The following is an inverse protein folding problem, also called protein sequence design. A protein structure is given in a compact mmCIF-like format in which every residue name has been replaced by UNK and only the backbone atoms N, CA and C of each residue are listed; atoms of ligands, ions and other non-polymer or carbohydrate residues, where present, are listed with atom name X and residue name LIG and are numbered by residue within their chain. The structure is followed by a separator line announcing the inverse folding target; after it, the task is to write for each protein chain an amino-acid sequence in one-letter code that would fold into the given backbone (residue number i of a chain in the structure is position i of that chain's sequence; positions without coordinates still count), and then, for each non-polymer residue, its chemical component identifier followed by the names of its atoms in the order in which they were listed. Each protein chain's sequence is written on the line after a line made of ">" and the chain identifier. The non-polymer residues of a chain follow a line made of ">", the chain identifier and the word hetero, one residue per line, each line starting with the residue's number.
data_IF_728239392274
#
_entry.id   IF_728239392274
#
_cell.length_a   1.000
_cell.length_b   1.000
_cell.length_c   1.000
_cell.angle_alpha   90.00
_cell.angle_beta   90.00
_cell.angle_gamma   90.00
#
_symmetry.space_group_name_H-M   'P 1'
#
loop_
_entity.id
_entity.type
_entity.pdbx_description
1 polymer ?
#
# COMPACT_ATOMS: atom_id res chain seq x y z
N UNK A 1 -15.13 -0.17 -7.13
CA UNK A 1 -15.92 1.65 -6.55
C UNK A 1 -16.67 1.73 -8.02
N UNK A 2 -17.64 2.85 -7.44
CA UNK A 2 -18.08 3.23 -8.71
C UNK A 2 -17.28 4.32 -10.03
N UNK A 3 -16.37 5.04 -9.49
CA UNK A 3 -15.18 6.20 -9.77
C UNK A 3 -14.20 5.72 -9.16
N UNK A 4 -13.24 6.02 -9.81
CA UNK A 4 -11.44 5.89 -9.29
C UNK A 4 -11.43 6.82 -8.34
N UNK A 5 -10.61 6.31 -7.34
CA UNK A 5 -10.16 7.46 -6.34
C UNK A 5 -8.86 7.13 -5.86
N UNK A 6 -7.88 7.97 -5.80
CA UNK A 6 -6.86 8.18 -4.94
C UNK A 6 -7.17 8.76 -3.37
N UNK A 7 -6.06 8.88 -2.85
CA UNK A 7 -6.09 9.39 -1.70
C UNK A 7 -7.22 8.65 -0.86
N UNK A 8 -7.93 7.83 -0.91
CA UNK A 8 -9.02 7.72 -0.21
C UNK A 8 -8.39 6.62 1.34
N UNK A 9 -9.37 6.61 1.91
CA UNK A 9 -9.12 5.72 3.00
C UNK A 9 -10.38 4.65 3.54
N UNK A 10 -10.15 3.36 3.80
CA UNK A 10 -10.90 1.89 4.41
C UNK A 10 -10.76 1.97 5.42
N UNK A 11 -12.14 1.28 5.63
CA UNK A 11 -12.06 0.37 6.84
C UNK A 11 -12.78 -1.24 6.89
N UNK A 12 -13.08 -2.35 7.66
CA UNK A 12 -13.22 -3.30 7.40
C UNK A 12 -14.42 -3.65 8.60
N UNK A 13 -15.75 -4.12 8.22
CA UNK A 13 -16.79 -4.25 9.18
C UNK A 13 -17.36 -5.41 8.49
N UNK A 14 -17.21 -7.05 9.44
CA UNK A 14 -17.66 -7.78 8.69
C UNK A 14 -16.86 -8.22 7.78
N UNK A 15 -17.90 -8.47 6.73
CA UNK A 15 -17.71 -9.18 5.37
C UNK A 15 -17.90 -7.82 4.11
N UNK A 16 -17.98 -6.85 4.73
CA UNK A 16 -17.88 -5.21 3.90
C UNK A 16 -16.35 -4.11 4.00
N UNK A 17 -16.14 -3.64 2.93
CA UNK A 17 -15.16 -2.67 3.07
C UNK A 17 -15.97 -1.19 2.90
N UNK A 18 -15.29 -0.62 3.50
CA UNK A 18 -16.21 1.01 3.72
C UNK A 18 -15.10 1.87 3.08
N UNK A 19 -15.31 2.71 2.08
CA UNK A 19 -14.56 3.10 1.22
C UNK A 19 -14.65 4.69 1.51
N UNK A 20 -14.31 5.43 2.35
CA UNK A 20 -14.30 6.58 2.00
C UNK A 20 -13.87 8.08 1.24
N UNK A 21 -13.94 9.42 1.35
CA UNK A 21 -13.94 10.11 0.48
C UNK A 21 -12.27 9.56 -0.04
N UNK A 22 -11.49 10.50 -0.67
CA UNK A 22 -10.38 10.36 -1.77
C UNK A 22 -10.61 11.50 -2.73
N UNK A 23 -9.63 11.67 -3.67
CA UNK A 23 -9.82 12.45 -4.70
C UNK A 23 -10.44 11.57 -5.82
N UNK A 24 -11.26 11.94 -6.92
CA UNK A 24 -11.68 11.67 -8.46
C UNK A 24 -11.51 12.78 -9.28
N UNK A 25 -11.25 12.35 -10.09
CA UNK A 25 -10.46 12.43 -11.52
C UNK A 25 -11.76 13.50 -12.46
N UNK A 26 -11.59 14.88 -12.22
CA UNK A 26 -12.90 15.59 -12.91
C UNK A 26 -13.31 16.32 -12.15
N UNK A 27 -14.11 15.45 -10.68
CA UNK A 27 -15.23 15.80 -9.84
C UNK A 27 -14.43 16.36 -8.67
N UNK A 28 -13.33 16.59 -8.16
CA UNK A 28 -12.21 16.78 -6.95
C UNK A 28 -12.66 15.75 -5.51
N UNK A 29 -12.30 16.31 -4.75
CA UNK A 29 -12.59 15.41 -3.36
C UNK A 29 -14.56 14.80 -3.30
N UNK A 30 -14.17 13.85 -2.69
CA UNK A 30 -15.30 12.84 -2.49
C UNK A 30 -15.80 13.33 -1.24
N UNK A 31 -17.36 13.13 -1.23
CA UNK A 31 -18.07 13.16 0.05
C UNK A 31 -18.91 12.27 0.24
N UNK A 32 -18.28 10.74 -0.01
CA UNK A 32 -19.13 10.03 0.26
C UNK A 32 -18.95 8.66 0.68
N UNK A 33 -19.17 7.62 1.12
CA UNK A 33 -18.88 6.35 1.66
C UNK A 33 -19.08 5.27 0.75
N UNK A 34 -18.63 4.39 -0.30
CA UNK A 34 -19.00 3.08 -0.93
C UNK A 34 -18.70 2.40 0.14
N UNK A 35 -19.50 1.09 -0.12
CA UNK A 35 -19.17 -0.19 0.90
C UNK A 35 -19.20 -1.50 -0.53
N UNK A 36 -18.36 -1.55 -0.31
CA UNK A 36 -17.79 -3.30 -1.24
C UNK A 36 -18.31 -4.51 -0.17
N UNK A 37 -19.44 -5.21 -0.35
CA UNK A 37 -19.76 -6.19 0.19
C UNK A 37 -18.94 -7.51 -0.85
N UNK A 38 -18.23 -8.26 0.51
CA UNK A 38 -17.35 -9.16 -0.37
C UNK A 38 -17.51 -10.87 -0.67
N UNK A 39 -18.78 -11.28 0.03
CA UNK A 39 -19.62 -12.37 -0.52
C UNK A 39 -20.10 -12.01 -1.52
N UNK A 40 -20.77 -10.75 -2.11
CA UNK A 40 -21.65 -10.68 -3.10
C UNK A 40 -20.88 -10.28 -4.37
N UNK A 41 -19.68 -9.86 -4.12
CA UNK A 41 -18.64 -8.94 -5.29
C UNK A 41 -19.32 -7.94 -5.48
N UNK A 42 -19.86 -7.08 -4.71
CA UNK A 42 -20.58 -5.67 -5.19
C UNK A 42 -20.43 -4.47 -4.07
N UNK A 43 -20.18 -3.52 -5.02
CA UNK A 43 -20.37 -2.58 -4.80
C UNK A 43 -21.81 -1.38 -4.54
N UNK A 44 -22.00 -0.58 -3.42
CA UNK A 44 -22.91 0.40 -3.28
C UNK A 44 -22.67 1.60 -2.60
N UNK A 45 -23.76 2.67 -3.19
CA UNK A 45 -23.19 4.11 -2.20
C UNK A 45 -23.72 3.80 -0.98
N UNK A 46 -23.41 4.11 0.65
CA UNK A 46 -23.09 3.95 1.60
C UNK A 46 -24.30 5.17 2.41
N UNK A 47 -23.23 6.41 2.19
CA UNK A 47 -23.79 7.40 2.65
C UNK A 47 -22.95 8.61 1.31
N UNK A 48 -23.67 9.47 1.10
CA UNK A 48 -23.23 10.50 0.25
C UNK A 48 -23.28 11.96 1.10
N UNK A 49 -23.01 12.38 2.48
CA UNK A 49 -23.28 13.32 3.00
C UNK A 49 -21.60 13.58 3.82
N UNK A 50 -20.93 12.58 3.79
CA UNK A 50 -19.11 13.16 4.25
C UNK A 50 -18.74 14.77 3.62
N UNK A 51 -18.19 15.67 4.29
CA UNK A 51 -17.58 16.48 4.51
C UNK A 51 -16.23 16.23 3.53
N UNK A 52 -15.64 17.09 1.94
CA UNK A 52 -15.35 16.79 1.23
C UNK A 52 -13.67 16.43 2.08
N UNK A 53 -13.22 15.47 1.35
CA UNK A 53 -11.57 15.68 2.12
C UNK A 53 -10.77 14.50 1.12
N UNK A 54 -9.71 14.61 0.90
CA UNK A 54 -8.63 14.03 0.44
C UNK A 54 -7.94 13.57 1.50
N UNK A 55 -6.63 12.34 1.47
CA UNK A 55 -5.84 11.99 2.15
C UNK A 55 -6.52 12.09 4.15
N UNK A 56 -7.49 11.66 4.13
CA UNK A 56 -8.23 11.49 5.21
C UNK A 56 -7.83 10.24 5.85
N UNK A 57 -8.09 9.97 7.25
CA UNK A 57 -7.95 8.47 7.99
C UNK A 57 -9.32 7.99 8.13
N UNK A 58 -9.32 6.81 8.07
CA UNK A 58 -10.54 6.74 8.70
C UNK A 58 -10.17 5.09 9.81
N UNK A 59 -10.95 5.26 10.69
CA UNK A 59 -10.65 4.01 11.79
C UNK A 59 -12.45 3.38 12.50
N UNK A 60 -12.64 2.37 12.66
CA UNK A 60 -13.90 1.14 13.07
C UNK A 60 -13.74 1.27 14.82
N UNK A 61 -15.10 1.32 15.08
CA UNK A 61 -14.96 1.13 16.56
C UNK A 61 -16.68 0.94 17.18
N UNK A 62 -17.09 -0.21 17.52
CA UNK A 62 -18.14 0.11 18.03
C UNK A 62 -19.42 -0.21 17.18
N UNK A 63 -19.11 -0.66 15.46
CA UNK A 63 -20.25 -0.46 14.58
C UNK A 63 -20.41 0.49 14.07
N UNK A 64 -18.93 1.82 14.14
CA UNK A 64 -19.09 3.26 13.60
C UNK A 64 -17.91 3.58 12.97
N UNK A 65 -17.85 4.39 11.93
CA UNK A 65 -16.74 5.04 11.28
C UNK A 65 -16.70 6.20 11.70
N UNK A 66 -14.82 6.26 11.90
CA UNK A 66 -14.51 7.84 12.23
C UNK A 66 -13.79 7.88 11.15
N UNK A 67 -14.30 9.43 10.91
CA UNK A 67 -13.54 10.05 9.67
C UNK A 67 -12.93 11.37 10.42
N UNK A 68 -11.57 11.19 10.17
CA UNK A 68 -10.91 12.79 10.39
C UNK A 68 -9.45 13.28 9.77
N UNK A 69 -8.77 14.01 10.69
CA UNK A 69 -7.69 14.54 9.68
C UNK A 69 -8.29 14.82 7.53
N UNK A 70 -6.91 14.67 6.82
CA UNK A 70 -6.71 15.21 5.41
C UNK A 70 -6.81 16.72 5.55
N UNK A 71 -6.75 17.02 3.81
CA UNK A 71 -7.04 17.93 3.21
C UNK A 71 -8.69 18.37 3.01
N UNK A 72 -9.11 19.54 3.32
CA UNK A 72 -10.99 19.78 3.18
C UNK A 72 -11.24 20.33 4.27
N UNK A 73 -11.26 19.60 4.99
CA UNK A 73 -11.85 20.03 6.72
C UNK A 73 -11.10 19.05 7.57
N UNK A 74 -11.02 19.73 8.51
CA UNK A 74 -10.98 19.40 9.73
C UNK A 74 -12.24 18.17 10.83
N UNK A 75 -13.16 18.64 11.03
CA UNK A 75 -14.03 18.01 11.48
C UNK A 75 -14.02 16.14 11.26
N UNK A 76 -13.53 16.02 12.94
CA UNK A 76 -14.34 14.45 12.75
C UNK A 76 -15.43 14.48 12.77
N UNK A 77 -15.79 13.43 11.49
CA UNK A 77 -16.80 12.85 11.37
C UNK A 77 -17.24 11.40 12.08
N UNK A 78 -18.39 10.99 12.86
CA UNK A 78 -18.96 9.43 13.31
C UNK A 78 -19.59 9.43 12.44
N UNK A 79 -19.64 7.78 11.52
CA UNK A 79 -21.15 7.37 10.59
C UNK A 79 -21.35 6.37 11.59
N UNK A 80 -22.53 6.26 12.08
CA UNK A 80 -23.22 4.70 12.51
C UNK A 80 -23.81 3.94 11.72
N UNK A 81 -23.39 3.27 11.46
CA UNK A 81 -23.20 1.67 10.30
C UNK A 81 -24.72 1.48 10.74
N UNK A 82 -25.31 1.12 11.75
CA UNK A 82 -26.79 0.84 11.65
C UNK A 82 -27.67 2.42 11.20
N UNK A 83 -27.97 3.01 11.97
CA UNK A 83 -28.78 4.28 11.48
C UNK A 83 -28.19 4.92 9.92
N UNK A 84 -27.03 4.56 9.49
CA UNK A 84 -26.44 5.40 9.12
C UNK A 84 -26.31 7.04 8.69
N UNK A 85 -26.27 7.58 10.42
CA UNK A 85 -26.25 8.87 10.72
C UNK A 85 -24.79 9.08 10.94
N UNK A 86 -24.64 10.74 10.56
CA UNK A 86 -23.39 11.14 10.42
C UNK A 86 -23.39 12.16 11.78
N UNK A 87 -22.37 11.74 13.30
CA UNK A 87 -22.33 12.79 14.15
C UNK A 87 -21.08 13.49 13.95
N UNK A 88 -20.43 14.52 14.54
CA UNK A 88 -19.60 15.43 14.62
C UNK A 88 -19.02 15.04 16.45
N UNK A 89 -17.96 14.61 16.14
CA UNK A 89 -16.55 14.76 17.30
C UNK A 89 -16.10 15.89 17.37
N UNK A 90 -15.02 15.75 18.89
CA UNK A 90 -14.22 16.90 18.81
C UNK A 90 -13.31 17.36 17.62
N UNK A 91 -13.06 18.33 17.88
CA UNK A 91 -11.89 19.48 17.01
C UNK A 91 -10.99 19.02 16.67
N UNK A 92 -10.15 18.31 15.59
CA UNK A 92 -8.60 18.00 15.77
C UNK A 92 -7.94 19.89 15.77
N UNK A 93 -7.62 20.45 16.39
CA UNK A 93 -7.30 21.73 16.06
C UNK A 93 -5.75 21.45 15.96
N UNK A 94 -5.03 20.34 16.04
CA UNK A 94 -3.75 20.11 15.11
C UNK A 94 -3.69 18.90 13.61
N UNK A 95 -4.57 19.10 13.31
CA UNK A 95 -4.65 17.97 12.21
C UNK A 95 -3.90 18.34 11.10
N UNK A 96 -3.36 17.15 9.88
CA UNK A 96 -2.91 17.11 8.76
C UNK A 96 -3.14 16.31 7.85
N UNK A 97 -3.08 16.47 6.63
CA UNK A 97 -2.97 15.47 5.30
C UNK A 97 -2.31 14.41 5.55
N UNK A 98 -2.47 13.32 4.70
CA UNK A 98 -1.80 12.28 4.73
C UNK A 98 -1.33 12.09 5.95
N UNK A 99 -1.73 12.20 6.96
CA UNK A 99 -1.16 11.38 8.24
C UNK A 99 -1.18 9.65 8.58
N UNK A 100 -0.88 9.09 8.73
CA UNK A 100 -1.08 8.22 9.94
C UNK A 100 -2.49 7.74 10.62
N UNK A 101 -2.54 6.87 11.05
CA UNK A 101 -3.46 6.19 11.92
C UNK A 101 -3.74 4.93 11.90
N UNK A 102 -4.04 4.55 13.48
CA UNK A 102 -4.37 3.33 14.29
C UNK A 102 -5.29 3.48 15.36
N UNK A 103 -5.87 2.05 15.18
CA UNK A 103 -7.05 2.52 16.58
C UNK A 103 -6.67 0.73 17.57
N UNK A 104 -6.67 1.58 18.39
CA UNK A 104 -6.55 0.31 19.82
C UNK A 104 -7.17 0.70 21.23
N UNK A 105 -8.02 0.10 22.01
CA UNK A 105 -8.52 -0.27 22.74
C UNK A 105 -9.27 1.33 23.33
N UNK A 106 -10.56 1.39 22.44
CA UNK A 106 -11.09 2.69 22.09
C UNK A 106 -9.98 4.09 21.98
N UNK A 107 -8.82 4.45 21.78
CA UNK A 107 -8.19 5.25 21.46
C UNK A 107 -7.83 5.36 20.08
N UNK A 108 -7.98 6.46 19.24
CA UNK A 108 -7.51 6.41 17.94
C UNK A 108 -6.24 7.20 18.16
N UNK A 109 -5.12 6.69 17.55
CA UNK A 109 -3.95 7.09 17.33
C UNK A 109 -3.39 7.91 15.88
N UNK A 110 -2.97 9.07 16.07
CA UNK A 110 -3.12 9.59 14.75
C UNK A 110 -1.50 10.40 14.89
N UNK A 111 -0.21 10.21 13.85
CA UNK A 111 0.97 10.76 13.54
C UNK A 111 1.27 10.90 12.52
N UNK A 112 2.22 12.23 12.51
CA UNK A 112 3.23 12.53 10.87
C UNK A 112 1.91 13.69 9.89
N UNK A 113 2.10 13.58 9.12
CA UNK A 113 1.41 13.98 7.80
C UNK A 113 2.10 15.11 7.65
N UNK A 114 1.39 16.16 7.00
CA UNK A 114 1.86 17.44 6.31
C UNK A 114 0.65 18.33 6.54
N UNK A 115 1.23 19.97 6.23
CA UNK A 115 0.07 21.02 6.10
C UNK A 115 -1.00 21.00 7.27
N UNK A 116 -0.10 21.27 8.64
CA UNK A 116 -1.18 21.51 9.66
C UNK A 116 -1.75 22.54 9.65
N UNK A 117 -2.82 22.33 9.97
CA UNK A 117 -4.21 23.00 10.37
C UNK A 117 -4.54 23.44 8.84
N UNK A 118 -4.60 22.66 7.76
CA UNK A 118 -4.70 22.80 6.17
C UNK A 118 -3.80 23.89 5.62
N UNK A 119 -3.03 24.31 6.53
CA UNK A 119 -2.39 25.42 5.64
C UNK A 119 -1.24 23.99 4.40
N UNK A 120 -1.35 25.25 3.37
CA UNK A 120 -0.87 24.63 2.10
C UNK A 120 0.84 24.61 2.22
N UNK A 121 1.58 24.43 3.27
CA UNK A 121 2.54 24.10 3.52
C UNK A 121 3.15 22.76 3.35
N UNK A 122 4.44 22.91 2.35
CA UNK A 122 4.97 21.63 2.57
C UNK A 122 5.77 20.81 4.18
N UNK A 123 5.11 21.59 4.87
CA UNK A 123 6.18 21.31 6.38
C UNK A 123 5.39 19.96 7.09
N UNK A 124 6.40 19.19 6.84
CA UNK A 124 6.20 17.96 7.47
C UNK A 124 5.93 17.78 9.20
N UNK A 125 5.07 17.01 9.57
CA UNK A 125 4.74 17.15 10.92
C UNK A 125 5.24 15.59 11.48
N UNK A 126 5.58 15.87 13.02
CA UNK A 126 6.21 14.89 13.83
C UNK A 126 5.05 14.67 14.67
N UNK A 127 4.21 15.26 15.03
CA UNK A 127 3.39 15.53 16.06
C UNK A 127 2.44 13.94 16.18
N UNK A 128 2.21 13.48 17.15
CA UNK A 128 1.85 12.28 17.67
C UNK A 128 0.42 12.18 18.88
N UNK A 129 -0.96 12.08 18.40
CA UNK A 129 -1.79 12.40 19.52
C UNK A 129 -2.55 11.17 19.39
N UNK A 130 -3.44 10.94 20.67
CA UNK A 130 -4.63 9.99 20.32
C UNK A 130 -5.77 10.86 20.33
N UNK A 131 -7.02 10.45 19.90
CA UNK A 131 -8.52 10.91 20.10
C UNK A 131 -8.91 9.71 20.88
N UNK A 132 -9.35 9.98 22.62
CA UNK A 132 -10.65 9.00 23.25
C UNK A 132 -11.70 9.13 23.12
N UNK A 133 -12.61 7.96 22.40
CA UNK A 133 -13.17 8.25 22.57
C UNK A 133 -14.60 7.86 23.05
N UNK A 134 -14.53 7.62 24.30
CA UNK A 134 -15.15 7.79 25.45
C UNK A 134 -15.66 9.08 25.77
N UNK A 135 -14.09 10.07 25.81
CA UNK A 135 -14.64 10.98 26.73
C UNK A 135 -14.75 11.97 25.26
N UNK A 136 -14.92 12.02 24.10
CA UNK A 136 -14.55 12.55 23.15
C UNK A 136 -13.36 13.80 22.78
N UNK A 137 -12.28 13.10 23.77
CA UNK A 137 -11.47 14.40 24.12
C UNK A 137 -10.41 14.15 22.89
N UNK A 138 -9.27 15.19 22.48
CA UNK A 138 -7.72 14.93 22.01
C UNK A 138 -6.55 14.69 22.63
N UNK A 139 -6.14 13.78 22.96
CA UNK A 139 -4.40 14.12 23.83
C UNK A 139 -3.63 14.00 23.35
N UNK A 140 -2.15 14.84 23.31
CA UNK A 140 -0.65 14.90 22.92
C UNK A 140 -0.18 13.36 23.76
N UNK A 141 0.80 13.42 22.86
CA UNK A 141 1.81 12.27 23.01
C UNK A 141 3.03 12.58 23.07
N UNK A 142 4.41 11.68 23.12
CA UNK A 142 5.65 12.31 22.70
C UNK A 142 5.65 12.35 21.21
N UNK A 143 6.28 12.86 20.92
CA UNK A 143 6.23 13.21 18.98
C UNK A 143 7.33 12.07 18.45
N UNK A 144 6.53 12.13 16.89
CA UNK A 144 7.43 10.85 16.39
C UNK A 144 9.72 11.49 16.12
N UNK A 145 9.89 10.38 16.07
CA UNK A 145 11.56 11.10 16.15
C UNK A 145 11.78 11.32 14.76
N UNK A 146 10.83 11.49 14.05
CA UNK A 146 11.15 12.10 12.57
C UNK A 146 10.26 12.56 11.89
N UNK A 147 9.93 14.19 11.74
CA UNK A 147 8.64 14.55 10.50
C UNK A 147 8.89 14.15 9.69
N UNK A 148 7.41 13.38 9.41
CA UNK A 148 6.84 12.82 7.72
C UNK A 148 5.69 12.43 7.72
N UNK A 149 5.07 12.41 6.00
CA UNK A 149 3.99 12.14 6.13
C UNK A 149 4.06 10.44 5.83
N UNK A 150 3.90 9.56 6.92
CA UNK A 150 3.49 7.79 7.35
C UNK A 150 2.36 6.94 7.03
N UNK A 151 2.02 6.13 7.41
CA UNK A 151 1.67 5.36 7.75
C UNK A 151 1.87 4.30 9.30
N UNK A 152 0.95 3.76 9.58
CA UNK A 152 1.16 2.81 10.33
C UNK A 152 0.30 2.14 10.83
N UNK A 153 0.28 1.04 11.30
CA UNK A 153 -0.48 -0.51 12.25
C UNK A 153 -0.20 -0.11 13.71
N UNK A 154 -0.59 -1.12 14.80
CA UNK A 154 -0.57 -1.77 15.95
C UNK A 154 -0.45 -3.20 15.77
N UNK A 155 0.02 -3.61 16.41
CA UNK A 155 0.30 -5.25 16.62
C UNK A 155 0.96 -5.48 17.90
N UNK A 156 0.46 -6.03 19.05
CA UNK A 156 0.76 -6.66 20.16
C UNK A 156 1.35 -5.11 20.96
N UNK A 157 0.03 -3.98 21.07
CA UNK A 157 0.39 -2.77 22.01
C UNK A 157 1.50 -2.04 21.76
N UNK A 158 2.17 -2.34 20.18
CA UNK A 158 3.11 -1.85 19.50
C UNK A 158 2.33 -1.13 17.95
N UNK A 159 3.20 0.15 18.33
CA UNK A 159 2.61 1.05 16.92
C UNK A 159 3.70 1.11 16.01
N UNK A 160 3.67 0.30 14.56
CA UNK A 160 4.88 0.21 13.84
C UNK A 160 4.20 1.84 12.91
N UNK A 161 5.14 2.55 12.67
CA UNK A 161 5.41 4.20 12.03
C UNK A 161 6.39 3.47 10.48
N UNK A 162 5.87 2.66 9.76
CA UNK A 162 6.40 2.41 8.27
C UNK A 162 6.84 3.21 7.62
N UNK A 163 7.66 3.78 6.92
CA UNK A 163 8.11 4.25 5.62
C UNK A 163 7.54 6.00 5.88
N UNK A 164 7.34 6.33 4.69
CA UNK A 164 7.07 8.05 4.54
C UNK A 164 7.59 8.99 3.73
N UNK A 165 7.13 10.23 3.55
CA UNK A 165 7.97 10.97 2.67
C UNK A 165 7.64 12.61 3.54
N UNK A 166 9.74 12.80 3.16
CA UNK A 166 9.77 14.20 4.24
C UNK A 166 11.07 14.93 3.38
N UNK A 167 10.14 14.79 2.03
CA UNK A 167 11.28 15.36 0.74
C UNK A 167 11.98 13.65 0.56
N UNK A 168 12.24 12.62 0.73
CA UNK A 168 12.66 11.45 0.10
C UNK A 168 11.63 10.43 1.29
N UNK A 169 11.82 9.36 0.00
CA UNK A 169 10.96 7.80 0.73
C UNK A 169 11.89 7.40 1.66
N UNK A 170 11.16 7.64 2.75
CA UNK A 170 11.81 7.17 4.23
C UNK A 170 11.71 5.39 4.18
N UNK A 171 13.15 4.91 4.61
CA UNK A 171 13.33 3.61 5.07
C UNK A 171 13.19 3.15 6.35
N UNK A 172 12.53 3.48 7.49
CA UNK A 172 12.54 3.31 8.97
C UNK A 172 11.03 3.09 8.75
N UNK A 173 10.94 2.41 10.26
CA UNK A 173 10.37 2.24 10.75
C UNK A 173 10.24 2.21 12.12
N UNK A 174 9.54 2.65 12.65
CA UNK A 174 9.63 3.49 14.33
C UNK A 174 8.67 2.83 14.83
N UNK A 175 9.21 2.27 16.06
CA UNK A 175 7.72 1.74 17.07
C UNK A 175 7.66 1.93 18.31
N UNK A 176 6.54 2.52 18.55
CA UNK A 176 6.11 3.35 19.85
C UNK A 176 5.51 1.88 20.82
N UNK A 177 5.61 2.31 22.21
CA UNK A 177 5.53 0.87 23.22
C UNK A 177 4.05 1.58 23.86
N UNK A 178 2.76 1.22 23.22
CA UNK A 178 1.52 1.81 23.98
C UNK A 178 1.68 1.08 25.81
N UNK A 179 2.07 0.47 26.19
CA UNK A 179 1.98 0.57 27.58
C UNK A 179 3.23 1.60 28.28
N UNK A 180 4.42 1.78 27.34
CA UNK A 180 5.20 2.44 28.33
C UNK A 180 5.42 4.03 27.82
N UNK A 181 4.15 4.19 26.80
CA UNK A 181 3.78 5.81 26.31
C UNK A 181 5.92 6.04 25.91
N UNK A 182 6.69 5.39 24.85
CA UNK A 182 7.74 5.59 24.57
C UNK A 182 8.22 5.10 23.29
N UNK A 183 8.71 5.82 22.60
CA UNK A 183 9.52 4.94 20.85
C UNK A 183 10.80 4.32 21.73
N UNK A 184 10.52 3.14 21.15
CA UNK A 184 11.23 1.90 21.77
C UNK A 184 12.24 1.60 20.57
N UNK A 185 11.82 1.29 19.32
CA UNK A 185 12.82 0.45 18.51
C UNK A 185 12.88 1.17 17.04
N UNK A 186 13.93 1.00 16.39
CA UNK A 186 13.83 1.64 14.88
C UNK A 186 14.20 0.21 13.94
N UNK A 187 13.80 -0.07 12.99
CA UNK A 187 14.28 -0.93 12.05
C UNK A 187 14.50 0.01 10.32
N UNK A 188 15.33 -0.60 9.82
CA UNK A 188 15.57 -0.08 8.18
C UNK A 188 15.20 -1.66 7.14
N UNK A 189 14.33 -0.89 6.04
CA UNK A 189 13.40 -1.66 5.19
C UNK A 189 15.03 -1.18 4.17
N UNK A 190 14.70 -2.19 3.41
CA UNK A 190 15.73 -2.35 2.13
C UNK A 190 15.78 -1.42 1.17
N UNK A 191 14.61 -0.77 1.02
CA UNK A 191 14.43 0.60 0.27
C UNK A 191 13.25 1.47 0.88
N UNK A 192 13.49 3.09 0.58
CA UNK A 192 12.60 3.99 0.91
C UNK A 192 10.83 3.38 0.24
N UNK A 193 9.72 3.74 1.14
CA UNK A 193 8.39 3.59 0.49
C UNK A 193 7.70 5.00 1.67
N UNK A 194 7.16 5.35 0.19
CA UNK A 194 6.25 6.23 0.22
C UNK A 194 4.76 6.29 -0.20
N UNK A 195 3.46 6.84 0.02
CA UNK A 195 2.10 6.75 -0.33
C UNK A 195 1.72 5.48 -0.96
N UNK A 196 2.39 4.16 0.35
CA UNK A 196 1.77 3.40 -0.12
C UNK A 196 0.61 3.16 1.20
N UNK A 197 0.04 1.88 1.16
CA UNK A 197 -0.77 1.62 2.04
C UNK A 197 -0.61 0.15 2.97
N UNK A 198 -1.18 0.30 4.21
CA UNK A 198 -1.13 -1.01 5.32
C UNK A 198 -2.06 -1.64 5.90
N UNK A 199 -2.07 -3.19 5.55
CA UNK A 199 -3.21 -3.88 6.30
C UNK A 199 -2.41 -4.89 7.20
N UNK A 200 -2.88 -5.58 7.99
CA UNK A 200 -2.74 -6.49 9.25
C UNK A 200 -3.06 -7.86 9.32
N UNK A 201 -2.38 -8.76 9.56
CA UNK A 201 -2.89 -9.60 9.57
C UNK A 201 -2.27 -10.61 10.61
N UNK A 202 -2.53 -11.42 11.86
CA UNK A 202 -1.42 -12.09 12.75
C UNK A 202 -0.08 -10.96 13.16
N UNK A 203 0.82 -11.43 13.44
CA UNK A 203 2.20 -10.63 13.43
C UNK A 203 2.34 -10.00 12.32
N UNK A 204 1.62 -9.99 11.43
CA UNK A 204 2.14 -9.44 10.05
C UNK A 204 1.79 -8.09 9.27
N UNK A 205 2.61 -7.20 9.06
CA UNK A 205 2.11 -5.82 8.77
C UNK A 205 2.47 -5.90 7.16
N UNK A 206 1.20 -6.10 6.28
CA UNK A 206 1.52 -5.91 4.69
C UNK A 206 1.46 -4.49 4.44
N UNK A 207 2.59 -4.16 3.24
CA UNK A 207 2.97 -3.09 2.59
C UNK A 207 2.57 -3.51 1.47
N UNK A 208 1.74 -2.81 0.57
CA UNK A 208 1.42 -2.63 -0.73
C UNK A 208 1.19 -1.05 -1.53
N UNK A 209 1.97 -1.05 -3.13
CA UNK A 209 2.08 -0.14 -3.73
C UNK A 209 3.16 1.11 -3.10
N UNK A 210 3.18 2.32 -3.47
CA UNK A 210 4.36 3.08 -3.15
C UNK A 210 4.58 3.68 -4.35
N UNK A 211 5.06 5.67 -3.60
CA UNK A 211 5.61 6.43 -4.90
C UNK A 211 7.06 5.41 -5.94
N UNK A 212 7.86 4.94 -5.19
CA UNK A 212 9.08 5.06 -6.51
C UNK A 212 8.53 3.58 -7.11
N UNK A 213 7.92 2.42 -6.49
CA UNK A 213 7.58 1.44 -6.95
C UNK A 213 6.35 0.86 -6.36
N UNK A 214 5.62 1.20 -7.41
CA UNK A 214 3.97 1.30 -7.54
C UNK A 214 3.28 -0.04 -7.42
N UNK A 215 4.07 -1.18 -7.71
CA UNK A 215 3.85 -2.83 -7.74
C UNK A 215 4.20 -3.49 -6.46
N UNK A 216 5.31 -2.60 -5.61
CA UNK A 216 5.57 -3.16 -4.39
C UNK A 216 4.67 -3.89 -3.30
N UNK A 217 5.24 -5.07 -3.16
CA UNK A 217 4.45 -5.68 -2.23
C UNK A 217 5.17 -7.05 -1.16
N UNK A 218 5.56 -6.56 0.45
CA UNK A 218 6.00 -6.92 1.16
C UNK A 218 5.13 -7.06 2.35
N UNK A 219 5.53 -7.74 3.62
CA UNK A 219 5.38 -7.69 4.78
C UNK A 219 6.55 -7.51 5.83
N UNK A 220 5.88 -7.11 6.63
CA UNK A 220 7.08 -7.08 7.98
C UNK A 220 6.97 -7.82 9.28
N UNK A 221 7.08 -8.97 9.64
CA UNK A 221 7.04 -9.62 10.36
C UNK A 221 7.53 -9.31 11.88
N UNK A 222 6.22 -8.77 13.11
CA UNK A 222 6.77 -7.94 13.98
C UNK A 222 7.30 -9.19 14.83
N UNK A 223 7.13 -10.17 14.88
CA UNK A 223 8.01 -11.57 15.71
C UNK A 223 9.57 -11.60 15.54
N UNK A 224 9.38 -11.53 14.42
CA UNK A 224 10.82 -12.14 14.34
C UNK A 224 11.33 -10.75 14.09
N UNK A 225 10.89 -9.27 13.59
CA UNK A 225 11.61 -8.19 13.09
C UNK A 225 12.15 -7.99 11.66
N UNK A 226 11.79 -9.50 10.79
CA UNK A 226 12.05 -9.38 9.48
C UNK A 226 11.35 -8.61 8.31
N UNK A 227 11.81 -7.78 7.29
CA UNK A 227 11.01 -7.77 6.19
C UNK A 227 11.11 -8.60 5.08
N UNK A 228 10.59 -8.84 4.29
CA UNK A 228 9.91 -10.11 3.38
C UNK A 228 9.29 -9.34 2.14
N UNK A 229 10.08 -9.78 1.51
CA UNK A 229 9.83 -8.99 -0.22
C UNK A 229 8.62 -10.04 -0.52
N UNK A 230 7.39 -9.89 -1.33
CA UNK A 230 6.78 -10.66 -1.95
C UNK A 230 6.72 -10.59 -3.54
N UNK A 231 6.50 -11.16 -4.40
CA UNK A 231 6.62 -11.40 -5.85
C UNK A 231 4.77 -10.88 -6.25
N UNK A 232 4.90 -9.47 -6.95
CA UNK A 232 3.52 -8.86 -7.47
C UNK A 232 3.47 -8.89 -8.74
N UNK A 233 1.95 -9.25 -9.20
CA UNK A 233 1.72 -9.10 -10.08
C UNK A 233 0.40 -7.33 -10.58
N UNK A 234 0.62 -6.85 -9.55
CA UNK A 234 -0.58 -5.57 -8.96
C UNK A 234 -0.30 -4.62 -9.93
N UNK A 235 -1.49 -4.30 -10.03
CA UNK A 235 -1.95 -2.86 -10.90
C UNK A 235 -0.80 -1.82 -10.24
N UNK A 236 -0.13 -1.13 -11.35
CA UNK A 236 0.94 -0.14 -10.38
C UNK A 236 0.11 0.66 -9.85
N UNK A 237 0.25 1.16 -8.34
CA UNK A 237 -0.46 2.36 -7.91
C UNK A 237 0.15 2.99 -6.17
N UNK A 238 -0.41 3.91 -6.46
CA UNK A 238 0.23 4.50 -4.95
C UNK A 238 -1.32 5.36 -4.57
N UNK A 239 -1.25 5.68 -2.80
CA UNK A 239 -2.75 6.53 -2.23
C UNK A 239 -3.79 5.42 -2.41
N UNK A 240 -3.25 4.25 -2.41
CA UNK A 240 -4.35 3.09 -2.46
C UNK A 240 -4.81 2.98 -0.73
N UNK A 241 -5.96 2.47 -0.65
CA UNK A 241 -6.26 1.92 0.93
C UNK A 241 -6.32 0.37 0.83
N UNK A 242 -5.59 -0.23 1.80
CA UNK A 242 -5.98 -1.73 2.24
C UNK A 242 -6.20 -2.73 3.24
N UNK A 243 -6.92 -3.46 2.92
CA UNK A 243 -7.74 -4.27 4.33
C UNK A 243 -7.44 -5.82 4.17
N UNK A 244 -7.27 -6.33 5.29
CA UNK A 244 -7.60 -7.98 5.62
C UNK A 244 -8.80 -8.59 5.83
N UNK A 245 -8.96 -9.62 5.06
CA UNK A 245 -10.55 -10.31 5.80
C UNK A 245 -10.80 -11.87 5.04
N UNK A 246 -10.38 -12.49 6.00
CA UNK A 246 -10.04 -14.48 5.29
C UNK A 246 -8.98 -14.66 4.61
N UNK A 247 -7.69 -14.38 5.06
CA UNK A 247 -6.35 -14.41 4.75
C UNK A 247 -6.23 -13.91 3.44
N UNK A 248 -7.18 -12.83 2.97
CA UNK A 248 -6.75 -12.08 2.07
C UNK A 248 -6.27 -10.57 2.14
N UNK A 249 -5.95 -9.98 1.33
CA UNK A 249 -5.13 -8.98 1.09
C UNK A 249 -6.02 -8.36 0.05
N UNK A 250 -6.73 -7.32 0.37
CA UNK A 250 -7.45 -6.31 -0.55
C UNK A 250 -6.65 -5.26 -1.09
N UNK A 251 -6.59 -4.65 -1.99
CA UNK A 251 -5.39 -3.42 -2.59
C UNK A 251 -6.80 -2.68 -2.89
N UNK A 252 -6.75 -1.47 -2.47
CA UNK A 252 -8.30 -0.93 -3.43
C UNK A 252 -8.07 0.83 -3.88
N UNK A 253 -8.38 0.89 -5.17
CA UNK A 253 -8.60 2.00 -5.34
C UNK A 253 -7.18 2.63 -5.52
N UNK A 254 -6.40 3.93 -5.18
CA UNK A 254 -5.05 4.49 -5.86
C UNK A 254 -5.47 5.33 -7.01
N UNK A 255 -4.04 5.36 -6.92
CA UNK A 255 -3.73 6.44 -8.45
C UNK A 255 -2.14 5.71 -8.97
N UNK A 256 -1.91 6.25 -10.61
CA UNK A 256 -1.17 5.52 -11.20
C UNK A 256 -0.16 6.86 -11.10
N UNK A 257 -0.02 8.19 -11.35
CA UNK A 257 0.31 8.92 -12.06
C UNK A 257 0.62 10.16 -10.69
N UNK A 258 -0.70 9.98 -10.29
CA UNK A 258 -0.70 11.78 -9.74
C UNK A 258 -2.26 11.05 -8.46
N UNK A 259 -2.31 11.53 -7.47
CA UNK A 259 -3.60 11.47 -6.99
C UNK A 259 -4.78 12.20 -7.54
N UNK A 260 -4.95 13.50 -8.45
CA UNK A 260 -5.39 14.10 -9.42
C UNK A 260 -5.75 13.42 -10.72
N UNK A 261 -4.91 12.59 -11.07
CA UNK A 261 -4.57 12.08 -12.35
C UNK A 261 -4.85 10.42 -12.28
N UNK A 262 -5.23 9.76 -13.66
CA UNK A 262 -5.20 8.36 -13.21
C UNK A 262 -5.84 7.48 -12.34
N UNK A 263 -7.09 7.62 -11.23
CA UNK A 263 -7.53 7.41 -10.00
C UNK A 263 -8.01 5.90 -11.05
N UNK A 264 -7.52 4.85 -9.56
CA UNK A 264 -8.32 3.43 -9.89
C UNK A 264 -9.75 3.20 -9.39
N UNK A 265 -9.91 2.88 -10.23
CA UNK A 265 -11.59 1.81 -9.25
C UNK A 265 -11.56 0.69 -8.88
N UNK A 266 -10.77 0.22 -9.21
CA UNK A 266 -10.47 -1.87 -9.30
C UNK A 266 -9.84 -1.89 -7.74
N UNK A 267 -10.53 -3.14 -7.23
CA UNK A 267 -9.96 -4.32 -5.75
C UNK A 267 -9.22 -4.95 -6.59
N UNK A 268 -8.12 -5.04 -6.23
CA UNK A 268 -7.43 -6.33 -6.59
C UNK A 268 -6.69 -6.97 -5.00
N UNK A 269 -6.97 -8.95 -5.37
CA UNK A 269 -7.31 -9.32 -4.27
C UNK A 269 -5.96 -10.43 -4.31
N UNK A 270 -4.75 -10.60 -2.92
CA UNK A 270 -3.91 -11.48 -3.16
C UNK A 270 -4.19 -12.62 -1.52
N UNK A 271 -3.95 -13.62 -1.87
CA UNK A 271 -3.78 -14.28 -1.19
C UNK A 271 -2.78 -14.55 0.27
N UNK A 272 -2.62 -14.40 1.23
CA UNK A 272 -2.15 -14.47 2.43
C UNK A 272 -2.10 -15.21 3.32
N UNK A 273 -2.39 -16.53 3.10
CA UNK A 273 -2.31 -17.84 4.12
C UNK A 273 -1.09 -18.21 3.68
N UNK A 274 -0.53 -18.82 5.00
CA UNK A 274 1.26 -19.01 5.32
C UNK A 274 1.63 -20.12 4.09
N UNK A 275 0.98 -20.66 3.24
CA UNK A 275 1.43 -21.41 2.10
C UNK A 275 1.48 -20.61 0.82
N UNK A 276 0.15 -19.58 0.48
CA UNK A 276 0.98 -18.67 -0.54
C UNK A 276 2.25 -18.06 -0.02
N UNK A 277 2.01 -17.44 1.08
CA UNK A 277 3.06 -16.46 2.06
C UNK A 277 4.67 -17.28 1.44
N UNK A 278 4.72 -18.69 1.95
CA UNK A 278 5.98 -19.02 2.20
C UNK A 278 6.41 -19.67 0.17
N UNK A 279 5.54 -19.79 -0.40
CA UNK A 279 5.73 -19.69 -2.00
C UNK A 279 6.01 -18.62 -2.74
N UNK A 280 5.62 -17.41 -2.25
CA UNK A 280 5.54 -16.17 -2.87
C UNK A 280 7.26 -15.09 -1.87
N UNK A 281 7.44 -15.99 -0.92
CA UNK A 281 9.03 -15.20 -0.51
C UNK A 281 9.82 -15.85 -1.90
N UNK A 282 10.06 -14.47 -2.14
CA UNK A 282 11.80 -14.54 -2.55
C UNK A 282 12.62 -14.79 -1.57
N UNK A 283 12.85 -16.07 -2.08
CA UNK A 283 14.39 -17.14 -1.44
C UNK A 283 15.29 -15.90 -0.85
N UNK A 284 15.50 -15.46 0.53
CA UNK A 284 16.65 -14.71 1.02
C UNK A 284 17.88 -15.30 0.72
N UNK A 285 17.93 -16.23 -0.21
CA UNK A 285 19.26 -16.65 -0.30
C UNK A 285 20.27 -15.68 -0.78
N UNK A 286 21.49 -15.53 -0.34
CA UNK A 286 22.16 -14.35 -0.96
C UNK A 286 23.03 -14.60 -2.17
N UNK A 287 21.84 -15.35 -2.75
CA UNK A 287 22.28 -15.40 -4.38
C UNK A 287 21.66 -14.98 -4.91
N UNK A 288 22.62 -13.57 -5.94
CA UNK A 288 22.14 -13.62 -7.77
C UNK A 288 20.75 -13.36 -7.64
N UNK A 289 20.08 -12.01 -7.77
CA UNK A 289 19.16 -11.94 -8.52
C UNK A 289 19.04 -11.62 -9.68
N UNK A 290 18.66 -12.64 -10.74
CA UNK A 290 18.46 -12.48 -11.93
C UNK A 290 16.98 -11.15 -12.01
N UNK A 291 17.50 -10.14 -12.75
CA UNK A 291 16.11 -8.93 -13.07
C UNK A 291 16.32 -8.93 -14.61
N UNK A 292 15.20 -8.71 -14.98
CA UNK A 292 15.11 -8.57 -16.51
C UNK A 292 14.22 -6.79 -16.35
N UNK A 293 15.20 -6.41 -17.49
CA UNK A 293 15.08 -5.07 -18.21
C UNK A 293 14.47 -4.49 -20.00
N UNK A 294 13.85 -4.13 -20.25
CA UNK A 294 13.58 -3.63 -21.58
C UNK A 294 14.49 -2.96 -21.84
N UNK A 295 15.39 -2.85 -23.06
CA UNK A 295 16.35 -2.02 -23.76
C UNK A 295 15.23 -1.11 -23.80
N UNK A 296 16.77 0.06 -24.17
CA UNK A 296 15.80 1.73 -24.58
C UNK A 296 14.88 1.66 -26.19
N UNK A 297 15.26 0.71 -26.91
CA UNK A 297 14.58 1.10 -27.79
C UNK A 297 13.44 -0.42 -28.12
N UNK A 298 13.16 -1.08 -27.05
CA UNK A 298 11.49 -2.28 -26.29
C UNK A 298 11.86 -3.13 -27.36
N UNK A 299 12.95 -3.25 -28.49
CA UNK A 299 13.07 -4.32 -29.20
C UNK A 299 13.77 -5.53 -28.70
N UNK A 300 14.12 -5.80 -27.30
CA UNK A 300 14.63 -6.62 -26.56
C UNK A 300 14.90 -6.37 -24.76
N UNK A 301 15.36 -7.38 -24.48
CA UNK A 301 15.38 -7.16 -23.09
C UNK A 301 16.93 -7.78 -22.73
N UNK A 302 17.39 -7.77 -21.27
CA UNK A 302 18.57 -7.51 -20.45
C UNK A 302 18.02 -8.79 -19.33
N UNK A 303 18.16 -10.05 -19.11
CA UNK A 303 18.79 -10.45 -17.68
C UNK A 303 20.14 -10.19 -17.50
N UNK A 304 19.65 -9.48 -16.14
CA UNK A 304 20.81 -8.84 -15.41
C UNK A 304 20.95 -10.43 -14.13
N UNK A 305 22.44 -10.81 -13.67
CA UNK A 305 22.83 -10.97 -13.18
C UNK A 305 24.19 -10.70 -12.61
N UNK A 306 24.06 -10.90 -11.16
CA UNK A 306 25.51 -9.23 -10.73
C UNK A 306 26.77 -10.55 -11.17
N UNK A 307 26.51 -11.85 -10.88
CA UNK A 307 28.04 -12.57 -10.56
C UNK A 307 27.69 -13.79 -11.94
N UNK A 308 27.08 -13.49 -12.68
CA UNK A 308 26.98 -14.46 -13.70
C UNK A 308 26.86 -13.41 -15.38
N UNK A 309 28.40 -14.00 -16.27
CA UNK A 309 28.52 -13.23 -17.57
C UNK A 309 27.99 -14.97 -18.89
N UNK A 310 27.48 -16.03 -17.91
CA UNK A 310 27.61 -17.24 -18.68
C UNK A 310 26.57 -17.24 -19.33
N UNK A 311 26.15 -17.97 -20.76
CA UNK A 311 25.43 -18.55 -21.43
C UNK A 311 23.90 -19.22 -21.10
N UNK A 312 22.85 -19.00 -21.53
CA UNK A 312 21.99 -19.62 -21.07
C UNK A 312 21.14 -19.91 -22.60
N UNK A 313 20.26 -21.02 -22.47
CA UNK A 313 19.39 -20.90 -23.37
C UNK A 313 18.14 -20.98 -23.00
N UNK A 314 17.11 -20.38 -24.01
CA UNK A 314 16.01 -19.39 -23.73
C UNK A 314 14.99 -20.42 -25.42
N UNK A 315 13.69 -20.08 -24.40
CA UNK A 315 12.48 -20.15 -25.25
C UNK A 315 11.47 -18.85 -25.53
N UNK A 316 11.47 -18.41 -26.16
CA UNK A 316 10.12 -17.83 -26.16
C UNK A 316 8.60 -18.25 -26.76
N UNK A 317 7.47 -18.27 -26.13
CA UNK A 317 6.54 -18.79 -26.56
C UNK A 317 5.34 -17.76 -26.31
N UNK A 318 4.18 -17.34 -27.20
CA UNK A 318 3.15 -17.16 -27.37
C UNK A 318 2.30 -17.29 -26.27
N UNK A 319 1.31 -16.36 -26.33
CA UNK A 319 0.28 -16.71 -24.80
C UNK A 319 -0.42 -17.82 -24.46
N UNK A 320 -0.71 -18.57 -25.70
CA UNK A 320 -1.58 -19.73 -26.13
C UNK A 320 -0.39 -20.88 -26.27
N UNK A 321 1.01 -20.87 -25.62
CA UNK A 321 1.93 -22.25 -25.38
C UNK A 321 2.60 -22.36 -26.84
N UNK A 322 2.84 -21.62 -28.05
CA UNK A 322 3.20 -22.06 -28.89
C UNK A 322 4.49 -21.75 -28.89
N UNK A 323 5.68 -22.32 -29.51
CA UNK A 323 6.76 -21.97 -29.67
C UNK A 323 7.38 -20.54 -30.66
N UNK A 324 7.58 -19.55 -30.47
CA UNK A 324 8.25 -18.26 -31.07
C UNK A 324 9.30 -18.44 -32.05
N UNK A 325 10.45 -18.57 -30.80
CA UNK A 325 11.81 -18.56 -30.82
C UNK A 325 12.70 -19.34 -29.80
N UNK A 326 13.23 -19.76 -30.16
CA UNK A 326 14.81 -20.06 -29.18
C UNK A 326 16.29 -19.80 -29.68
N UNK A 327 16.87 -19.72 -28.65
CA UNK A 327 18.01 -18.97 -29.04
C UNK A 327 19.05 -19.63 -27.59
N UNK A 328 20.15 -18.78 -27.93
CA UNK A 328 21.25 -18.81 -26.49
C UNK A 328 21.57 -17.37 -26.30
N UNK A 329 21.36 -16.88 -25.33
CA UNK A 329 21.50 -15.58 -24.87
C UNK A 329 22.94 -15.61 -23.39
N UNK A 330 23.48 -14.16 -23.48
CA UNK A 330 24.22 -14.54 -21.96
C UNK A 330 23.78 -13.36 -20.92
N UNK A 331 23.54 -13.44 -20.01
CA UNK A 331 23.43 -12.90 -19.02
C UNK A 331 24.05 -11.03 -18.68
N UNK A 332 23.54 -10.22 -18.88
CA UNK A 332 23.63 -8.91 -19.11
C UNK A 332 24.20 -7.94 -20.21
N UNK A 333 23.19 -8.76 -21.09
CA UNK A 333 23.59 -8.78 -22.93
C UNK A 333 22.32 -8.60 -23.02
N UNK A 334 21.91 -7.79 -23.51
CA UNK A 334 20.56 -7.40 -24.91
C UNK A 334 20.38 -8.77 -25.83
N UNK A 335 18.76 -9.65 -25.07
CA UNK A 335 18.49 -10.38 -26.21
C UNK A 335 17.26 -9.67 -26.98
N UNK A 336 18.07 -9.85 -28.44
CA UNK A 336 17.28 -8.96 -29.88
C UNK A 336 16.09 -9.96 -29.74
N UNK A 337 15.06 -9.12 -29.87
CA UNK A 337 13.83 -9.88 -30.27
C UNK A 337 12.97 -9.69 -31.70
N UNK A 338 13.82 -8.33 -32.19
CA UNK A 338 13.65 -7.38 -33.05
C UNK A 338 12.93 -8.66 -34.33
N UNK A 339 13.02 -9.39 -34.47
CA UNK A 339 12.04 -10.37 -34.88
C UNK A 339 10.68 -11.18 -34.77
N UNK A 340 10.74 -10.91 -33.50
CA UNK A 340 8.73 -11.35 -32.75
C UNK A 340 8.56 -10.55 -33.24
N UNK A 341 7.34 -10.60 -33.69
CA UNK A 341 6.47 -9.18 -33.67
C UNK A 341 5.90 -8.69 -32.37
N UNK A 342 5.52 -7.53 -32.43
CA UNK A 342 4.60 -7.31 -31.48
C UNK A 342 3.43 -7.49 -30.48
N UNK A 343 3.68 -7.82 -28.97
CA UNK A 343 2.80 -8.87 -28.65
C UNK A 343 2.93 -9.27 -27.23
N UNK A 344 2.46 -9.98 -26.38
CA UNK A 344 2.84 -10.18 -24.96
C UNK A 344 3.48 -11.68 -25.23
N UNK A 345 4.36 -12.02 -24.87
CA UNK A 345 4.74 -13.78 -24.64
C UNK A 345 5.05 -14.33 -23.67
N UNK A 346 5.78 -15.21 -23.26
CA UNK A 346 6.21 -15.93 -21.88
C UNK A 346 7.72 -16.22 -22.81
N UNK A 347 8.91 -15.49 -21.90
CA UNK A 347 10.11 -16.43 -21.80
C UNK A 347 10.68 -17.38 -21.12
N UNK A 348 10.92 -18.11 -21.11
CA UNK A 348 11.71 -19.45 -20.48
C UNK A 348 13.04 -19.56 -20.97
N UNK A 349 13.73 -19.60 -19.77
CA UNK A 349 14.84 -20.20 -19.47
C UNK A 349 15.42 -20.91 -17.89
N UNK A 350 16.03 -21.62 -18.02
CA UNK A 350 16.78 -21.95 -17.39
C UNK A 350 18.24 -21.52 -15.99
N UNK A 351 18.13 -21.04 -15.37
CA UNK A 351 19.04 -20.93 -14.54
C UNK A 351 20.25 -20.93 -13.90
N UNK A 352 20.98 -20.99 -13.18
CA UNK A 352 22.24 -21.75 -13.05
C UNK A 352 22.29 -22.61 -12.27
N UNK A 353 21.40 -23.20 -11.65
CA UNK A 353 20.79 -24.24 -10.70
C UNK A 353 20.06 -25.19 -11.14
N UNK A 354 19.91 -25.22 -13.05
CA UNK A 354 18.72 -25.97 -14.14
C UNK A 354 17.18 -25.37 -13.67
N UNK A 355 17.25 -24.74 -12.74
CA UNK A 355 15.58 -24.02 -12.48
C UNK A 355 14.80 -23.37 -13.55
N UNK A 356 13.83 -24.10 -14.18
CA UNK A 356 13.11 -22.95 -15.01
C UNK A 356 12.52 -21.90 -14.29
N UNK A 357 12.86 -20.78 -15.50
CA UNK A 357 12.42 -19.38 -15.15
C UNK A 357 11.52 -19.54 -16.42
N UNK A 358 10.30 -18.55 -15.88
CA UNK A 358 9.14 -18.04 -16.80
C UNK A 358 8.83 -16.94 -16.51
N UNK A 359 9.15 -15.97 -17.65
CA UNK A 359 8.93 -14.26 -17.64
C UNK A 359 7.95 -13.87 -18.49
N UNK A 360 6.57 -13.32 -18.43
CA UNK A 360 6.09 -12.03 -19.00
C UNK A 360 7.06 -11.09 -19.81
N UNK A 361 6.84 -11.14 -21.30
CA UNK A 361 7.31 -9.88 -21.98
C UNK A 361 6.16 -9.36 -22.92
N UNK A 362 6.64 -8.25 -22.69
CA UNK A 362 5.87 -7.43 -24.09
C UNK A 362 7.16 -7.35 -24.98
N UNK A 363 7.02 -7.50 -26.37
CA UNK A 363 7.63 -7.12 -27.35
C UNK A 363 7.17 -5.94 -28.39
#
# INVERSE_FOLDING_TARGET
>A
MSVGRGATSSVIVNDNIYVSNGYQENSGNANYIEKYNITDNKWSVFNSSLLSKKFANSETYNNKIYIFNGWGNSHLEIVDLETNKITKGAVNRSYTGNAGSAIHNGKIYVFGGSGLNGAATTKFSNRFQYYDIASDTWHPLPDMPTARETRGKIVNDKLYVIGGFNGTSSRLINVYDLNTDRWTDQFTMPAGISGHSLAVSGDKIFIAGGYNNQTFLAYFDTTTNKFHQLSSNMIPRRHAAAEVYNNKLYIIGGSTTSVTKSAIKSIQVADITESALSSNTANEDHETKTRVYTNAHKDGFIISNKNNSNQFEYTVYSVDGKEISKGFAYYNKTIDLSRVRPGNYIFSFKNEKGVLQQIKIYR
#
